data_IF_199252409371
#
_entry.id   IF_199252409371
#
_cell.length_a   1.000
_cell.length_b   1.000
_cell.length_c   1.000
_cell.angle_alpha   90.00
_cell.angle_beta   90.00
_cell.angle_gamma   90.00
#
_symmetry.space_group_name_H-M   'P 1'
#
loop_
_entity.id
_entity.type
_entity.pdbx_description
1 polymer ?
#
# COMPACT_ATOMS: atom_id res chain seq x y z
N UNK A 1 20.51 -20.08 -11.05
CA UNK A 1 20.85 -19.63 -9.47
C UNK A 1 20.11 -20.62 -8.43
N UNK A 2 20.72 -20.84 -7.41
CA UNK A 2 20.22 -21.51 -6.93
C UNK A 2 19.32 -20.89 -5.98
N UNK A 3 18.25 -21.73 -5.49
CA UNK A 3 16.82 -20.89 -4.31
C UNK A 3 17.36 -19.95 -3.58
N UNK A 4 18.61 -20.24 -2.98
CA UNK A 4 19.12 -19.18 -1.68
C UNK A 4 19.20 -17.99 -2.35
N UNK A 5 19.54 -18.07 -3.84
CA UNK A 5 20.30 -16.65 -4.54
C UNK A 5 19.35 -16.48 -5.00
N UNK A 6 18.22 -16.28 -5.48
CA UNK A 6 16.50 -15.79 -6.27
C UNK A 6 16.06 -15.30 -4.82
N UNK A 7 16.34 -16.01 -3.31
CA UNK A 7 15.54 -15.32 -2.22
C UNK A 7 16.60 -13.89 -1.73
N UNK A 8 18.11 -13.60 -2.27
CA UNK A 8 18.49 -12.34 -1.76
C UNK A 8 18.17 -10.96 -3.35
N UNK A 9 17.81 -10.21 -2.92
CA UNK A 9 17.64 -9.11 -3.92
C UNK A 9 17.42 -7.94 -3.16
N UNK A 10 17.60 -6.81 -4.26
CA UNK A 10 17.02 -5.22 -3.74
C UNK A 10 15.73 -5.36 -3.68
N UNK A 11 15.47 -3.95 -3.27
CA UNK A 11 14.10 -3.87 -3.28
C UNK A 11 14.42 -2.28 -3.45
N UNK A 12 13.15 -1.39 -4.57
CA UNK A 12 13.39 -0.19 -4.75
C UNK A 12 11.50 0.55 -3.79
N UNK A 13 11.87 1.24 -2.86
CA UNK A 13 10.82 2.10 -2.47
C UNK A 13 11.04 3.51 -3.54
N UNK A 14 10.31 3.64 -4.82
CA UNK A 14 9.78 4.73 -5.32
C UNK A 14 9.47 5.66 -5.03
N UNK A 15 9.75 7.13 -4.33
CA UNK A 15 9.19 8.32 -3.83
C UNK A 15 8.57 9.05 -4.98
N UNK A 16 7.41 9.52 -5.35
CA UNK A 16 6.95 10.63 -6.52
C UNK A 16 6.18 11.28 -5.78
N UNK A 17 6.46 12.20 -7.08
CA UNK A 17 5.32 13.77 -6.73
C UNK A 17 3.87 13.33 -7.17
N UNK A 18 2.75 13.66 -5.87
CA UNK A 18 1.38 13.38 -5.88
C UNK A 18 0.85 14.15 -7.34
N UNK A 19 0.20 13.12 -8.00
CA UNK A 19 -0.40 14.14 -9.80
C UNK A 19 -1.75 14.84 -9.16
N UNK A 20 -2.09 15.75 -9.95
CA UNK A 20 -3.30 16.36 -9.85
C UNK A 20 -4.04 16.46 -11.26
N UNK A 21 -4.25 15.26 -11.50
CA UNK A 21 -5.08 15.08 -12.76
C UNK A 21 -6.39 15.44 -12.85
N UNK A 22 -7.13 16.14 -14.25
CA UNK A 22 -8.32 16.38 -14.01
C UNK A 22 -9.27 15.34 -14.83
N UNK A 23 -8.38 14.59 -15.76
CA UNK A 23 -9.24 13.42 -16.18
C UNK A 23 -8.16 12.12 -16.75
N UNK A 24 -8.60 11.09 -16.93
CA UNK A 24 -7.73 10.01 -17.39
C UNK A 24 -7.04 9.56 -18.18
N UNK A 25 -6.69 10.78 -19.57
CA UNK A 25 -5.99 11.39 -20.21
C UNK A 25 -4.30 11.53 -19.36
N UNK A 26 -4.03 11.88 -18.28
CA UNK A 26 -2.99 12.22 -17.93
C UNK A 26 -2.74 10.85 -17.44
N UNK A 27 -2.85 9.84 -16.95
CA UNK A 27 -2.37 8.36 -16.77
C UNK A 27 -1.22 8.45 -16.99
N UNK A 28 -1.03 8.19 -18.75
CA UNK A 28 0.02 7.68 -19.50
C UNK A 28 0.91 8.18 -19.20
N UNK A 29 1.02 9.51 -18.87
CA UNK A 29 2.17 10.23 -18.95
C UNK A 29 3.18 9.94 -17.58
N UNK A 30 2.41 9.81 -16.60
CA UNK A 30 2.30 9.03 -14.82
C UNK A 30 2.94 7.69 -15.25
N UNK A 31 2.51 7.11 -16.24
CA UNK A 31 3.40 5.55 -16.25
C UNK A 31 4.16 5.56 -16.85
N UNK A 32 4.56 6.50 -18.16
CA UNK A 32 5.50 6.52 -18.52
C UNK A 32 6.92 7.07 -17.70
N UNK A 33 6.68 8.13 -17.08
CA UNK A 33 7.57 8.13 -15.58
C UNK A 33 7.63 7.64 -15.23
N UNK A 34 6.92 6.61 -13.94
CA UNK A 34 7.03 5.47 -13.69
C UNK A 34 8.11 4.31 -14.02
N UNK A 35 7.80 4.19 -15.07
CA UNK A 35 8.56 3.16 -15.94
C UNK A 35 10.01 3.52 -16.23
N UNK A 36 10.13 4.77 -16.93
CA UNK A 36 11.27 5.67 -16.21
C UNK A 36 12.42 5.49 -14.86
N UNK A 37 10.95 5.37 -13.81
CA UNK A 37 11.95 5.37 -12.63
C UNK A 37 12.01 3.71 -12.24
N UNK A 38 11.24 2.74 -12.81
CA UNK A 38 11.78 1.44 -12.79
C UNK A 38 13.05 1.26 -13.92
N UNK A 39 13.10 1.41 -14.70
CA UNK A 39 15.07 1.58 -15.31
C UNK A 39 16.12 2.40 -14.75
N UNK A 40 16.05 3.32 -14.04
CA UNK A 40 16.99 4.00 -13.12
C UNK A 40 17.36 3.34 -11.96
N UNK A 41 15.95 2.84 -11.41
CA UNK A 41 16.16 1.71 -10.10
C UNK A 41 17.13 0.41 -9.82
N UNK A 42 16.33 -0.22 -11.45
CA UNK A 42 16.66 -1.56 -11.55
C UNK A 42 19.01 -1.02 -12.27
N UNK A 43 18.64 -0.18 -13.27
CA UNK A 43 19.92 0.24 -14.30
C UNK A 43 20.96 0.74 -12.43
N UNK A 44 20.71 1.49 -11.54
CA UNK A 44 21.29 2.24 -11.24
C UNK A 44 21.81 1.90 -10.01
N UNK A 45 21.42 0.10 -9.60
CA UNK A 45 21.75 -0.63 -8.54
C UNK A 45 22.54 -1.97 -8.93
N UNK A 46 22.58 -1.77 -9.94
CA UNK A 46 22.58 -3.44 -10.77
C UNK A 46 24.25 -3.79 -10.60
N UNK A 47 24.95 -3.09 -10.53
CA UNK A 47 26.46 -3.34 -9.85
C UNK A 47 26.64 -3.69 -8.43
N UNK A 48 25.67 -4.01 -7.70
CA UNK A 48 25.48 -4.13 -6.07
C UNK A 48 24.70 -5.52 -5.87
N UNK A 49 23.61 -5.25 -6.27
CA UNK A 49 22.57 -6.66 -5.61
C UNK A 49 21.52 -6.06 -6.84
N UNK A 50 20.76 -7.09 -7.55
CA UNK A 50 19.67 -6.68 -8.80
C UNK A 50 18.32 -7.08 -8.06
N UNK A 51 18.05 -5.26 -8.32
CA UNK A 51 16.86 -5.30 -8.02
C UNK A 51 15.21 -5.82 -8.73
N UNK A 52 14.82 -6.78 -7.57
CA UNK A 52 13.67 -7.56 -8.19
C UNK A 52 13.01 -7.15 -7.58
N UNK A 53 12.10 -6.37 -6.59
CA UNK A 53 11.24 -5.58 -6.57
C UNK A 53 11.04 -3.83 -6.45
N UNK A 54 9.94 -3.66 -7.13
CA UNK A 54 9.75 -2.00 -7.58
C UNK A 54 8.12 -1.46 -6.86
N UNK A 55 8.42 -0.90 -5.89
CA UNK A 55 7.14 -0.04 -5.23
C UNK A 55 6.93 1.34 -5.52
N UNK A 56 5.64 1.50 -6.02
CA UNK A 56 5.63 2.96 -6.14
C UNK A 56 4.28 3.60 -5.25
N UNK A 57 4.16 4.38 -4.73
CA UNK A 57 3.13 4.79 -3.64
C UNK A 57 1.67 5.22 -3.88
N UNK A 58 0.66 5.31 -3.03
CA UNK A 58 -0.41 5.67 -3.49
C UNK A 58 -0.88 6.81 -4.11
N UNK A 59 -2.15 6.81 -5.18
CA UNK A 59 -2.47 7.52 -5.97
C UNK A 59 -1.41 8.09 -7.00
N UNK A 60 -0.35 6.84 -7.48
CA UNK A 60 0.90 7.37 -8.45
C UNK A 60 0.02 7.79 -9.96
N UNK A 61 -0.80 7.13 -10.14
CA UNK A 61 -1.28 7.54 -11.69
C UNK A 61 -2.42 8.42 -11.62
N UNK A 62 -3.27 8.63 -10.32
CA UNK A 62 -4.39 9.36 -10.39
C UNK A 62 -4.32 10.10 -8.75
N UNK A 63 -4.84 11.06 -8.23
CA UNK A 63 -5.26 11.70 -6.68
C UNK A 63 -6.81 11.56 -6.99
N UNK A 64 -7.28 11.17 -5.92
CA UNK A 64 -9.27 11.81 -6.03
C UNK A 64 -9.07 13.22 -5.54
N UNK A 65 -8.93 14.03 -6.54
CA UNK A 65 -9.45 15.52 -6.83
C UNK A 65 -10.51 15.87 -6.73
N UNK A 66 -11.58 15.28 -7.21
CA UNK A 66 -13.29 15.06 -7.06
C UNK A 66 -14.02 14.58 -5.50
N UNK A 67 -14.97 15.37 -5.32
CA UNK A 67 -15.46 15.48 -4.02
C UNK A 67 -16.35 14.45 -3.81
N UNK A 68 -16.75 14.06 -5.29
CA UNK A 68 -17.84 12.70 -4.91
C UNK A 68 -17.06 11.23 -5.84
N UNK A 69 -18.09 9.89 -5.03
CA UNK A 69 -17.50 9.19 -6.08
C UNK A 69 -17.67 8.63 -7.62
N UNK A 70 -18.62 9.60 -7.79
CA UNK A 70 -19.66 9.94 -8.94
C UNK A 70 -18.74 10.48 -10.01
N UNK A 71 -18.09 11.38 -9.76
CA UNK A 71 -16.77 12.45 -10.63
C UNK A 71 -15.72 11.41 -10.93
N UNK A 72 -15.02 10.61 -9.92
CA UNK A 72 -13.97 9.80 -9.59
C UNK A 72 -14.44 9.11 -10.66
N UNK A 73 -15.37 7.90 -10.75
CA UNK A 73 -16.09 7.02 -11.82
C UNK A 73 -16.02 7.53 -12.56
N UNK A 74 -17.29 8.73 -13.04
CA UNK A 74 -16.73 9.31 -14.25
C UNK A 74 -15.60 9.55 -14.93
N UNK A 75 -14.69 10.16 -14.22
CA UNK A 75 -13.63 11.07 -15.18
C UNK A 75 -12.53 10.24 -14.77
N UNK A 76 -12.13 9.87 -13.88
CA UNK A 76 -10.62 9.26 -13.63
C UNK A 76 -10.43 7.57 -13.37
N UNK A 77 -11.44 6.54 -12.68
CA UNK A 77 -11.56 5.49 -12.64
C UNK A 77 -11.42 4.86 -13.77
N UNK A 78 -10.82 3.70 -13.46
CA UNK A 78 -10.51 2.74 -15.08
C UNK A 78 -10.35 1.43 -14.55
N UNK A 79 -11.02 0.56 -15.94
CA UNK A 79 -10.69 -1.20 -15.06
C UNK A 79 -9.48 -1.52 -14.82
N UNK A 80 -9.88 -2.91 -14.34
CA UNK A 80 -8.02 -3.02 -14.23
C UNK A 80 -8.53 -4.73 -14.75
N UNK A 81 -7.72 -5.26 -15.62
CA UNK A 81 -6.85 -4.61 -16.50
C UNK A 81 -7.08 -3.72 -17.40
N UNK A 82 -6.09 -3.15 -17.92
CA UNK A 82 -6.17 -1.60 -18.71
C UNK A 82 -4.45 -2.04 -19.53
N UNK A 83 -4.67 -1.21 -20.48
CA UNK A 83 -3.72 -0.26 -21.24
C UNK A 83 -2.50 -0.02 -20.72
N UNK A 84 -2.82 0.31 -19.26
CA UNK A 84 -1.70 0.92 -18.31
C UNK A 84 -0.99 -0.28 -17.56
N UNK A 85 -1.69 -1.11 -17.09
CA UNK A 85 -1.21 -2.02 -16.35
C UNK A 85 -0.69 -3.40 -17.06
N UNK A 86 -1.27 -3.30 -18.61
CA UNK A 86 -0.44 -3.67 -19.38
C UNK A 86 1.15 -3.68 -20.10
N UNK A 87 1.46 -2.12 -19.93
CA UNK A 87 2.76 -1.54 -19.62
C UNK A 87 3.47 -2.22 -18.49
N UNK A 88 3.17 -2.23 -17.55
CA UNK A 88 3.79 -2.42 -16.37
C UNK A 88 4.18 -4.03 -16.56
N UNK A 89 3.64 -4.84 -17.32
CA UNK A 89 3.45 -6.54 -17.60
C UNK A 89 4.41 -6.69 -18.72
N UNK A 90 4.56 -5.96 -19.44
CA UNK A 90 5.59 -5.78 -20.68
C UNK A 90 7.15 -5.40 -19.72
N UNK A 91 7.19 -4.28 -19.07
CA UNK A 91 8.29 -3.76 -18.42
C UNK A 91 8.74 -5.37 -17.25
N UNK A 92 7.94 -5.52 -16.17
CA UNK A 92 7.97 -6.75 -15.56
C UNK A 92 8.62 -7.70 -16.18
N UNK A 93 8.21 -7.98 -17.44
CA UNK A 93 8.46 -9.12 -17.62
C UNK A 93 10.29 -8.91 -18.75
N UNK A 94 9.91 -7.96 -19.21
CA UNK A 94 11.30 -7.40 -19.71
C UNK A 94 12.54 -7.32 -19.03
N UNK A 95 12.39 -6.75 -17.85
CA UNK A 95 13.44 -7.03 -16.41
C UNK A 95 13.47 -7.97 -15.60
N UNK A 96 12.60 -8.77 -15.28
CA UNK A 96 12.44 -10.06 -14.88
C UNK A 96 11.99 -9.56 -13.25
N UNK A 97 11.55 -8.51 -13.06
CA UNK A 97 10.99 -8.60 -12.01
C UNK A 97 9.80 -7.93 -11.24
N UNK A 98 9.34 -8.02 -10.22
CA UNK A 98 7.58 -7.82 -9.78
C UNK A 98 7.51 -6.53 -9.12
N UNK A 99 6.75 -6.09 -9.33
CA UNK A 99 6.01 -4.07 -9.81
C UNK A 99 5.40 -4.30 -8.59
N UNK A 100 4.99 -3.28 -7.80
CA UNK A 100 3.58 -2.83 -6.71
C UNK A 100 3.52 -1.20 -7.54
N UNK A 101 2.41 -1.24 -8.27
CA UNK A 101 2.31 -0.33 -9.38
C UNK A 101 1.91 1.30 -8.65
N UNK A 102 1.75 0.88 -7.26
CA UNK A 102 1.09 1.99 -6.61
C UNK A 102 -0.48 1.45 -6.72
N UNK A 103 -1.62 3.23 -6.88
CA UNK A 103 -2.95 2.69 -6.78
C UNK A 103 -3.29 3.64 -8.13
N UNK A 104 -4.46 2.87 -8.49
CA UNK A 104 -5.25 3.65 -9.35
C UNK A 104 -6.62 3.44 -9.27
N UNK A 105 -7.44 4.34 -9.29
CA UNK A 105 -8.77 5.08 -9.06
C UNK A 105 -9.85 3.47 -9.78
N UNK A 106 -9.96 2.71 -9.51
CA UNK A 106 -10.79 1.45 -10.07
C UNK A 106 -12.00 1.30 -10.17
N UNK A 107 -12.87 0.98 -11.27
CA UNK A 107 -13.91 0.93 -11.61
C UNK A 107 -13.90 -0.81 -11.82
N UNK A 108 -15.43 -1.49 -11.05
CA UNK A 108 -15.42 -3.00 -11.47
C UNK A 108 -16.76 -2.88 -11.81
N UNK A 109 -17.26 -3.35 -13.18
CA UNK A 109 -18.65 -3.69 -13.63
C UNK A 109 -19.49 -4.43 -12.51
N UNK A 110 -18.71 -5.48 -12.05
CA UNK A 110 -19.40 -6.40 -11.11
C UNK A 110 -20.27 -5.80 -9.78
N UNK A 111 -19.79 -4.11 -9.51
CA UNK A 111 -20.09 -3.72 -8.39
C UNK A 111 -20.67 -2.67 -8.51
N UNK A 112 -20.95 -2.44 -9.79
CA UNK A 112 -22.15 -0.89 -10.46
C UNK A 112 -20.94 0.30 -10.25
N UNK A 113 -21.39 1.61 -10.10
CA UNK A 113 -20.82 2.53 -10.04
C UNK A 113 -19.69 3.05 -8.76
N UNK A 114 -19.38 1.95 -8.23
CA UNK A 114 -18.28 2.74 -7.20
C UNK A 114 -16.72 2.58 -7.63
N UNK A 115 -16.43 3.64 -6.93
CA UNK A 115 -14.80 3.31 -7.26
C UNK A 115 -13.79 3.00 -6.23
N UNK A 116 -13.06 1.99 -6.08
CA UNK A 116 -11.97 1.55 -5.74
C UNK A 116 -10.33 2.13 -5.45
N UNK A 117 -9.79 1.98 -4.40
CA UNK A 117 -8.35 2.41 -4.20
C UNK A 117 -8.11 1.21 -4.54
N UNK A 118 -7.16 0.93 -5.47
CA UNK A 118 -6.69 -0.51 -5.95
C UNK A 118 -5.14 -0.65 -6.12
N UNK A 119 -4.58 -1.18 -5.76
CA UNK A 119 -2.57 -1.35 -6.01
C UNK A 119 -2.80 -3.29 -6.96
N UNK A 120 -2.37 -3.00 -7.44
CA UNK A 120 -1.53 -4.29 -8.15
C UNK A 120 -0.28 -4.82 -7.62
N UNK A 121 -0.15 -5.89 -7.67
CA UNK A 121 1.20 -6.81 -7.65
C UNK A 121 1.28 -7.49 -9.72
N UNK A 122 2.35 -7.05 -9.86
CA UNK A 122 2.87 -7.27 -11.27
C UNK A 122 3.95 -8.33 -11.61
N UNK A 123 4.05 -9.05 -12.01
CA UNK A 123 4.80 -10.03 -12.24
C UNK A 123 5.36 -10.68 -13.76
N UNK A 124 6.31 -11.14 -13.96
CA UNK A 124 6.55 -11.34 -15.84
C UNK A 124 5.33 -12.09 -15.89
N UNK A 125 4.76 -12.63 -15.25
CA UNK A 125 3.54 -13.38 -15.62
C UNK A 125 2.02 -13.00 -15.75
N UNK A 126 2.22 -11.70 -15.60
CA UNK A 126 0.88 -10.82 -15.56
C UNK A 126 0.89 -9.87 -14.02
N UNK A 127 -0.52 -9.67 -14.37
CA UNK A 127 -1.36 -9.01 -12.96
C UNK A 127 -1.68 -10.48 -12.32
N UNK A 128 -0.65 -10.67 -10.74
CA UNK A 128 -0.59 -11.53 -9.79
C UNK A 128 -1.69 -11.25 -8.51
N UNK A 129 -1.73 -10.00 -8.51
CA UNK A 129 -3.14 -10.20 -7.40
C UNK A 129 -3.30 -8.37 -7.59
N UNK A 130 -4.49 -8.39 -6.79
CA UNK A 130 -5.16 -6.83 -6.95
C UNK A 130 -5.57 -7.12 -4.82
N UNK A 131 -4.88 -5.73 -4.49
CA UNK A 131 -5.30 -4.92 -3.39
C UNK A 131 -6.39 -3.91 -3.80
N UNK A 132 -7.45 -4.19 -2.84
CA UNK A 132 -8.80 -2.50 -2.55
C UNK A 132 -8.33 -2.11 -1.39
N UNK A 133 -8.26 -1.02 -0.98
CA UNK A 133 -7.89 -0.21 0.40
C UNK A 133 -9.07 -1.09 1.47
N UNK A 134 -9.30 -1.72 2.24
CA UNK A 134 -10.19 -1.73 3.34
C UNK A 134 -10.63 -0.26 4.09
N UNK A 135 -9.54 -0.42 4.64
CA UNK A 135 -9.26 1.37 5.57
C UNK A 135 -9.31 2.33 4.60
N UNK A 136 -10.70 2.96 4.44
CA UNK A 136 -10.41 4.22 3.05
C UNK A 136 -9.83 5.47 4.58
N UNK A 137 -9.29 6.32 4.09
CA UNK A 137 -9.15 7.60 5.01
C UNK A 137 -10.38 8.94 4.88
N UNK A 138 -10.97 8.69 6.03
CA UNK A 138 -12.06 9.83 6.77
C UNK A 138 -11.04 11.14 6.94
N UNK A 139 -11.86 11.81 6.27
CA UNK A 139 -12.84 12.20 6.27
C UNK A 139 -13.39 12.46 4.36
N UNK A 140 -11.63 12.12 3.81
CA UNK A 140 -11.93 12.26 2.54
C UNK A 140 -11.72 11.75 1.51
N UNK A 141 -11.76 10.43 1.63
CA UNK A 141 -11.63 9.16 0.31
C UNK A 141 -13.33 8.43 0.01
N UNK A 142 -13.87 9.07 -0.74
CA UNK A 142 -15.42 8.52 -1.20
C UNK A 142 -15.53 7.56 -1.84
N UNK A 143 -13.97 6.62 -1.90
CA UNK A 143 -13.85 5.08 -2.12
C UNK A 143 -14.45 3.94 -1.97
N UNK A 144 -15.25 2.93 -2.16
CA UNK A 144 -15.48 2.17 -1.33
C UNK A 144 -14.55 1.24 -0.97
N UNK A 145 -14.70 0.39 0.12
CA UNK A 145 -14.11 -0.44 0.85
C UNK A 145 -14.70 -1.91 0.64
N UNK A 146 -13.94 -3.10 -0.06
CA UNK A 146 -14.66 -4.20 0.06
C UNK A 146 -15.73 -4.76 1.11
N UNK A 147 -15.05 -3.80 2.08
CA UNK A 147 -16.23 -4.82 3.53
C UNK A 147 -17.48 -4.44 3.52
N UNK A 148 -17.64 -2.99 2.11
CA UNK A 148 -19.06 -2.08 2.30
C UNK A 148 -19.67 -3.07 1.41
N UNK A 149 -19.57 -3.71 0.51
CA UNK A 149 -20.15 -4.60 -0.57
C UNK A 149 -20.73 -6.00 0.06
N UNK A 150 -21.73 -6.18 0.16
CA UNK A 150 -22.41 -7.94 0.33
C UNK A 150 -22.16 -8.70 -0.10
N UNK A 151 -21.98 -8.15 -1.58
CA UNK A 151 -21.89 -9.18 -2.79
C UNK A 151 -20.12 -9.49 -3.39
N UNK A 152 -18.89 -8.87 -2.33
CA UNK A 152 -18.01 -9.23 -2.88
C UNK A 152 -17.23 -10.24 -2.66
N UNK A 153 -16.18 -10.87 -4.06
CA UNK A 153 -15.85 -12.12 -4.29
C UNK A 153 -14.78 -12.14 -4.37
N UNK A 154 -13.67 -11.20 -4.70
CA UNK A 154 -12.47 -10.93 -4.59
C UNK A 154 -11.88 -11.27 -3.25
N UNK A 155 -10.51 -12.22 -3.03
CA UNK A 155 -9.97 -11.85 -1.99
C UNK A 155 -9.67 -10.47 -0.96
N UNK A 156 -9.94 -10.10 0.07
CA UNK A 156 -9.75 -9.30 0.91
C UNK A 156 -8.13 -8.83 1.07
N UNK A 157 -7.40 -9.83 1.81
CA UNK A 157 -5.89 -9.82 1.79
C UNK A 157 -4.94 -10.77 0.81
N UNK A 158 -5.35 -10.88 -0.53
CA UNK A 158 -3.94 -11.48 -0.96
C UNK A 158 -2.37 -11.62 -0.64
N UNK A 159 -2.22 -12.37 -0.58
CA UNK A 159 -0.33 -12.90 -0.94
C UNK A 159 -0.21 -13.78 -1.33
N UNK A 160 1.09 -13.58 -2.29
CA UNK A 160 1.07 -14.13 -3.30
C UNK A 160 2.56 -14.87 -3.37
N UNK A 161 2.91 -15.90 -3.61
CA UNK A 161 4.08 -17.14 -3.73
C UNK A 161 4.64 -16.63 -4.68
N UNK A 162 5.51 -16.08 -4.48
CA UNK A 162 6.94 -15.34 -6.17
C UNK A 162 8.25 -16.16 -6.08
N UNK A 163 9.21 -15.91 -6.73
CA UNK A 163 10.10 -16.73 -6.64
C UNK A 163 11.04 -15.53 -5.62
N UNK A 164 10.92 -14.34 -5.50
CA UNK A 164 11.58 -13.57 -4.48
C UNK A 164 10.65 -13.52 -3.20
N UNK A 165 9.79 -14.70 -2.65
CA UNK A 165 8.98 -14.79 -1.78
C UNK A 165 8.00 -14.36 -1.61
N UNK A 166 6.99 -14.51 -0.59
CA UNK A 166 5.53 -14.10 -0.47
C UNK A 166 5.32 -12.76 0.32
N UNK A 167 4.20 -12.23 -1.05
CA UNK A 167 4.54 -10.61 -1.23
C UNK A 167 2.95 -10.41 -1.15
N UNK A 168 2.93 -9.59 0.15
CA UNK A 168 1.58 -8.98 0.55
C UNK A 168 1.30 -7.34 0.40
N UNK A 169 0.16 -6.92 -0.05
CA UNK A 169 0.53 -4.88 0.05
C UNK A 169 -1.01 -4.65 0.74
N UNK A 170 -0.74 -3.42 1.49
CA UNK A 170 -1.90 -2.83 2.09
C UNK A 170 -1.39 -1.38 1.86
N UNK A 171 -2.58 -0.43 2.24
CA UNK A 171 -2.92 0.96 1.16
C UNK A 171 -2.70 1.85 2.51
N UNK A 172 -1.58 2.77 3.04
CA UNK A 172 -1.87 4.11 3.54
C UNK A 172 -2.25 3.58 4.86
N UNK A 173 -3.60 4.28 5.06
CA UNK A 173 -4.35 4.22 5.93
C UNK A 173 -4.74 2.57 6.57
N UNK A 174 -4.71 2.00 6.11
CA UNK A 174 -4.58 0.43 6.68
C UNK A 174 -3.43 -0.13 7.56
N UNK A 175 -2.02 0.79 7.64
CA UNK A 175 -1.24 0.62 8.23
C UNK A 175 -1.30 1.04 9.50
N UNK A 176 -2.32 2.06 9.80
CA UNK A 176 -2.48 2.42 11.06
C UNK A 176 -3.01 1.47 12.23
N UNK A 177 -3.84 0.35 11.23
CA UNK A 177 -4.26 -0.22 12.11
C UNK A 177 -3.40 -1.74 12.50
N UNK A 178 -2.86 -2.32 13.01
CA UNK A 178 -2.18 -3.90 13.48
C UNK A 178 -2.75 -5.04 12.32
N UNK A 179 -4.36 -4.80 12.47
CA UNK A 179 -5.24 -6.02 11.69
C UNK A 179 -4.75 -6.44 10.81
N UNK A 180 -5.19 -5.50 9.55
CA UNK A 180 -5.05 -5.69 8.18
C UNK A 180 -3.61 -6.57 7.91
N UNK A 181 -2.25 -5.78 8.36
CA UNK A 181 -0.87 -6.36 8.33
C UNK A 181 -0.63 -7.71 8.62
N UNK A 182 -1.60 -7.57 9.81
CA UNK A 182 -1.23 -9.08 10.94
C UNK A 182 -2.05 -10.18 10.11
N UNK A 183 -3.02 -9.70 9.49
CA UNK A 183 -3.92 -10.78 8.09
C UNK A 183 -3.28 -11.30 7.32
N UNK A 184 -2.33 -10.39 6.40
CA UNK A 184 -1.37 -10.19 5.45
C UNK A 184 -0.24 -11.08 5.93
N UNK A 185 0.14 -11.10 7.23
CA UNK A 185 1.06 -11.98 7.59
C UNK A 185 0.52 -13.25 7.86
N UNK A 186 -0.21 -13.58 8.45
CA UNK A 186 -1.19 -14.67 8.97
C UNK A 186 -1.75 -15.25 7.55
N UNK A 187 -1.92 -14.63 6.07
CA UNK A 187 -1.79 -15.45 5.18
C UNK A 187 -0.22 -16.17 4.61
N UNK A 188 0.72 -15.46 5.44
CA UNK A 188 1.77 -15.88 5.35
C UNK A 188 2.81 -14.87 4.34
N UNK A 189 2.49 -13.59 4.22
CA UNK A 189 3.27 -12.38 3.58
C UNK A 189 5.00 -12.91 4.73
N UNK A 190 5.80 -12.08 3.29
CA UNK A 190 7.38 -12.54 3.84
C UNK A 190 7.87 -11.18 4.01
N UNK A 191 7.08 -10.39 2.95
CA UNK A 191 7.62 -8.87 2.76
C UNK A 191 6.04 -8.19 2.21
N UNK A 192 6.01 -7.48 3.82
CA UNK A 192 5.36 -6.29 3.68
C UNK A 192 5.60 -5.00 2.82
N UNK A 193 4.65 -4.48 1.67
CA UNK A 193 4.55 -3.61 0.95
C UNK A 193 3.47 -2.71 1.54
N UNK A 194 3.93 -1.59 1.50
CA UNK A 194 3.32 -0.16 2.00
C UNK A 194 3.32 0.81 0.73
N UNK A 195 2.04 1.05 0.41
CA UNK A 195 1.53 1.84 -0.93
C UNK A 195 0.66 3.14 -0.43
N UNK A 196 1.42 4.36 -0.21
CA UNK A 196 0.90 5.51 0.67
C UNK A 196 0.97 6.63 0.34
N UNK A 197 0.12 7.46 0.53
CA UNK A 197 0.13 9.19 0.60
C UNK A 197 -0.54 9.83 1.79
N UNK A 198 0.80 9.23 2.66
CA UNK A 198 0.84 9.87 4.13
C UNK A 198 0.94 11.27 3.91
N UNK A 199 -0.14 12.35 4.53
CA UNK A 199 -0.04 13.24 4.47
C UNK A 199 0.28 14.73 5.37
N UNK A 200 0.15 13.77 6.50
CA UNK A 200 0.35 14.41 7.72
C UNK A 200 2.18 14.74 8.25
N UNK A 201 2.42 16.14 8.18
CA UNK A 201 3.60 16.37 7.79
C UNK A 201 4.23 16.66 9.49
N UNK A 202 3.90 16.70 10.16
CA UNK A 202 4.00 16.75 12.15
C UNK A 202 3.88 15.13 12.28
N UNK A 203 3.33 14.58 12.21
CA UNK A 203 2.97 12.64 12.34
C UNK A 203 4.25 12.21 11.93
N UNK A 204 4.58 12.39 10.33
CA UNK A 204 6.15 11.96 9.55
C UNK A 204 7.31 12.33 10.03
N UNK A 205 7.42 13.45 10.77
CA UNK A 205 8.71 14.14 10.98
C UNK A 205 8.68 13.99 12.66
N UNK A 206 10.45 14.04 12.99
CA UNK A 206 10.64 14.03 14.26
C UNK A 206 10.54 15.47 14.85
N UNK A 207 9.61 15.94 16.05
CA UNK A 207 10.02 13.95 17.32
C UNK A 207 8.53 12.81 17.07
N UNK A 208 7.82 13.09 16.59
CA UNK A 208 6.88 12.01 16.81
C UNK A 208 6.63 11.14 15.44
N UNK A 209 7.38 11.62 14.64
CA UNK A 209 7.87 9.95 13.35
C UNK A 209 7.05 9.04 13.12
N UNK A 210 5.60 9.22 13.35
CA UNK A 210 4.51 7.94 13.25
C UNK A 210 4.86 7.45 11.98
N UNK A 211 5.16 7.74 10.99
CA UNK A 211 5.45 7.32 9.96
C UNK A 211 6.64 5.63 9.98
N UNK A 212 7.93 6.24 10.23
CA UNK A 212 9.24 5.42 10.81
C UNK A 212 8.57 4.35 11.66
N UNK A 213 7.71 4.86 12.82
CA UNK A 213 7.40 4.62 13.92
C UNK A 213 6.52 3.19 13.38
N UNK A 214 5.66 3.44 13.04
CA UNK A 214 4.68 2.93 12.87
C UNK A 214 5.01 1.03 11.68
N UNK A 215 5.72 1.66 10.78
CA UNK A 215 6.60 0.60 9.72
C UNK A 215 8.06 -0.17 10.19
N UNK A 216 8.31 -0.07 11.15
CA UNK A 216 9.21 -0.41 11.98
C UNK A 216 8.61 -1.41 13.18
N UNK A 217 7.33 -0.69 13.79
CA UNK A 217 6.08 -1.87 14.53
C UNK A 217 6.35 -2.83 13.60
N UNK A 218 5.44 -2.60 11.99
CA UNK A 218 4.75 -3.48 11.83
C UNK A 218 5.43 -4.66 11.10
N UNK A 219 6.54 -4.24 10.47
CA UNK A 219 8.06 -5.38 10.36
C UNK A 219 8.41 -6.23 11.67
N UNK A 220 8.70 -5.58 13.30
CA UNK A 220 9.22 -6.23 14.17
C UNK A 220 7.97 -6.81 14.52
N UNK A 221 6.63 -6.70 14.66
CA UNK A 221 5.65 -7.36 15.27
C UNK A 221 5.13 -8.55 14.15
N UNK A 222 5.21 -8.91 13.03
CA UNK A 222 5.10 -9.38 11.94
C UNK A 222 5.88 -10.59 11.75
N UNK A 223 7.48 -10.50 11.79
CA UNK A 223 8.67 -10.75 11.63
C UNK A 223 8.58 -10.75 10.31
N UNK A 224 8.73 -9.44 9.42
CA UNK A 224 8.51 -9.47 8.11
C UNK A 224 9.26 -8.26 7.21
N UNK A 225 9.67 -8.43 6.52
CA UNK A 225 10.45 -7.15 5.58
C UNK A 225 9.36 -5.90 5.49
N UNK A 226 9.81 -4.99 5.73
CA UNK A 226 8.94 -3.98 5.20
C UNK A 226 9.27 -3.20 3.83
N UNK A 227 8.83 -2.66 2.94
CA UNK A 227 9.04 -1.92 1.38
C UNK A 227 7.93 -0.79 1.56
N UNK A 228 8.18 0.34 2.16
CA UNK A 228 6.87 0.93 2.09
C UNK A 228 7.22 2.80 1.10
N UNK A 229 6.26 2.45 0.17
CA UNK A 229 6.68 3.92 -0.52
C UNK A 229 5.90 4.92 -0.30
N UNK A 230 6.16 5.92 -0.01
CA UNK A 230 5.14 7.06 0.00
C UNK A 230 5.12 8.32 -0.89
N UNK A 231 4.12 9.52 -1.36
CA UNK A 231 3.99 10.42 -2.28
C UNK A 231 4.71 11.67 -1.52
N UNK A 232 5.18 12.08 -2.14
CA UNK A 232 5.79 13.42 -1.55
C UNK A 232 5.73 14.92 -2.70
N UNK A 233 5.28 15.96 -2.42
CA UNK A 233 4.65 17.07 -2.58
C UNK A 233 5.74 17.43 -3.21
N UNK A 234 5.43 18.44 -4.58
CA UNK A 234 6.32 19.58 -5.25
C UNK A 234 5.10 20.53 -5.29
N UNK A 235 6.28 22.35 -5.68
CA UNK A 235 5.66 23.03 -5.24
C UNK A 235 4.90 23.24 -6.71
N UNK A 236 4.81 22.22 -7.57
CA UNK A 236 4.04 22.71 -8.74
C UNK A 236 2.68 21.93 -8.12
N UNK A 237 2.38 20.88 -7.36
CA UNK A 237 1.21 20.26 -7.09
C UNK A 237 0.44 20.66 -6.04
N UNK A 238 1.23 20.95 -4.62
CA UNK A 238 0.89 20.88 -3.15
C UNK A 238 1.87 21.67 -2.80
N UNK A 239 1.59 22.30 -1.54
CA UNK A 239 2.50 23.23 -0.85
C UNK A 239 3.77 22.01 -0.19
N UNK A 240 5.15 22.21 -0.32
CA UNK A 240 5.60 20.35 -0.51
C UNK A 240 5.82 20.25 0.62
N UNK A 241 5.74 20.90 2.17
CA UNK A 241 5.33 20.05 3.22
C UNK A 241 4.21 19.19 3.86
N UNK A 242 3.09 19.24 2.55
CA UNK A 242 1.69 18.39 2.81
C UNK A 242 1.95 17.11 2.83
N UNK A 243 3.15 16.34 1.89
CA UNK A 243 3.18 15.14 1.55
C UNK A 243 4.66 14.88 1.64
N UNK A 244 5.33 14.29 3.09
CA UNK A 244 6.26 14.13 3.73
C UNK A 244 7.73 13.73 2.81
N UNK A 245 7.13 12.57 1.89
CA UNK A 245 7.62 11.63 1.64
C UNK A 245 8.26 10.58 2.75
N UNK A 246 9.63 10.23 2.63
CA UNK A 246 10.14 9.16 3.56
C UNK A 246 10.04 8.17 3.45
N UNK A 247 10.06 7.42 2.07
CA UNK A 247 9.95 6.13 1.71
C UNK A 247 11.13 5.30 2.01
N UNK A 248 11.23 4.21 2.64
CA UNK A 248 11.87 3.19 3.56
C UNK A 248 11.69 1.52 3.18
N UNK A 249 12.44 1.26 3.48
CA UNK A 249 13.16 -0.09 3.44
C UNK A 249 13.14 -0.70 5.25
N UNK A 250 12.64 -1.79 5.58
CA UNK A 250 12.44 -2.12 6.58
C UNK A 250 12.79 -4.18 6.99
N UNK A 251 13.78 -4.14 7.80
CA UNK A 251 14.32 -5.31 7.65
C UNK A 251 13.47 -5.89 9.12
N UNK A 252 13.15 -7.45 9.42
CA UNK A 252 12.21 -8.05 10.30
C UNK A 252 12.46 -8.04 11.68
N UNK A 253 13.59 -7.31 11.91
CA UNK A 253 14.02 -6.94 12.86
C UNK A 253 13.41 -5.55 13.88
N UNK A 254 12.79 -4.85 12.56
CA UNK A 254 12.16 -3.21 12.68
C UNK A 254 13.36 -2.50 12.63
N UNK A 255 14.98 -2.92 12.38
CA UNK A 255 15.92 -1.84 11.59
C UNK A 255 15.81 -1.05 10.18
N UNK A 256 15.89 0.09 10.40
CA UNK A 256 15.72 0.93 9.12
C UNK A 256 16.76 0.56 8.13
N UNK A 257 16.75 -0.16 7.29
CA UNK A 257 17.53 -0.58 6.36
C UNK A 257 18.30 0.68 5.03
N UNK A 258 17.60 1.39 4.82
CA UNK A 258 17.34 2.76 3.82
C UNK A 258 16.07 3.67 3.79
N UNK A 259 16.57 4.89 4.01
CA UNK A 259 14.85 6.16 4.03
C UNK A 259 15.35 7.33 3.64
N UNK A 260 14.46 7.41 2.52
CA UNK A 260 14.44 9.05 2.00
C UNK A 260 14.70 9.99 2.88
N UNK A 261 15.64 10.89 2.77
CA UNK A 261 15.45 12.20 3.30
C UNK A 261 13.71 12.57 3.64
N UNK A 262 13.24 13.01 4.90
CA UNK A 262 12.00 13.47 4.76
C UNK A 262 11.97 15.12 3.66
N UNK A 263 10.89 15.24 2.86
CA UNK A 263 10.41 15.91 2.24
C UNK A 263 10.32 16.44 0.51
N UNK A 264 10.47 17.48 -0.12
CA UNK A 264 9.50 17.28 -1.10
C UNK A 264 10.51 16.73 -2.13
N UNK A 265 9.94 16.35 -3.06
CA UNK A 265 10.72 15.79 -4.28
C UNK A 265 10.93 14.42 -4.75
N UNK A 266 11.42 13.48 -5.97
CA UNK A 266 11.22 12.44 -6.22
C UNK A 266 12.58 11.66 -5.93
N UNK A 267 12.17 10.46 -5.09
CA UNK A 267 13.59 9.37 -4.78
C UNK A 267 13.41 8.17 -4.93
N UNK A 268 14.61 7.26 -5.29
CA UNK A 268 14.37 5.99 -5.69
C UNK A 268 14.80 5.89 -4.10
N UNK A 269 14.52 4.59 -3.09
CA UNK A 269 15.25 3.98 -2.12
C UNK A 269 15.69 2.77 -2.40
N UNK A 270 17.02 2.57 -2.40
CA UNK A 270 17.08 0.68 -2.42
C UNK A 270 17.85 0.44 -1.46
N UNK A 271 17.28 -0.98 -0.95
CA UNK A 271 17.94 -1.81 0.21
C UNK A 271 17.89 -3.15 -0.20
N UNK A 272 19.06 -4.05 0.48
CA UNK A 272 18.70 -5.97 0.64
C UNK A 272 17.62 -6.06 1.17
N UNK A 273 16.96 -7.16 0.89
CA UNK A 273 15.99 -8.09 1.52
C UNK A 273 16.56 -9.31 1.65
N UNK A 274 16.52 -10.64 2.22
CA UNK A 274 16.86 -11.84 2.55
C UNK A 274 16.07 -12.46 2.84
N UNK A 275 15.31 -12.91 1.89
CA UNK A 275 13.78 -13.99 2.75
C UNK A 275 14.59 -15.39 3.38
N UNK A 276 15.99 -15.37 2.68
CA UNK A 276 16.12 -17.18 3.59
C UNK A 276 16.63 -16.49 4.40
N UNK A 277 16.77 -15.84 5.20
CA UNK A 277 16.88 -15.37 6.26
C UNK A 277 16.09 -14.73 7.19
N UNK A 278 15.11 -14.76 6.55
CA UNK A 278 14.04 -14.10 7.56
C UNK A 278 13.04 -15.68 7.63
N UNK A 279 13.09 -16.69 6.67
CA UNK A 279 12.98 -18.18 6.89
C UNK A 279 13.54 -18.72 8.05
N UNK A 280 14.91 -18.63 7.76
CA UNK A 280 15.55 -19.08 8.98
C UNK A 280 14.69 -18.79 10.38
N UNK A 281 14.93 -17.32 10.53
CA UNK A 281 14.21 -16.66 11.64
C UNK A 281 13.27 -17.40 11.98
N UNK A 282 12.32 -17.63 11.30
CA UNK A 282 10.85 -17.90 11.65
C UNK A 282 10.95 -19.16 12.16
N UNK A 283 11.75 -19.76 11.32
CA UNK A 283 11.52 -21.30 11.66
C UNK A 283 12.48 -21.30 13.16
N UNK A 284 13.83 -20.40 13.64
CA UNK A 284 14.14 -21.23 14.27
C UNK A 284 13.93 -20.04 15.94
N UNK A 285 13.30 -19.01 15.59
CA UNK A 285 13.52 -17.87 16.73
C UNK A 285 12.25 -18.48 17.66
N UNK A 286 12.78 -19.06 18.89
CA UNK A 286 12.08 -19.39 20.51
C UNK A 286 11.30 -18.63 20.89
N UNK A 287 11.76 -17.27 21.38
CA UNK A 287 11.33 -15.97 22.05
C UNK A 287 10.80 -15.37 21.01
N UNK A 288 9.73 -13.84 21.22
CA UNK A 288 9.36 -13.23 20.37
C UNK A 288 8.94 -13.53 19.54
N UNK A 289 8.44 -14.90 19.27
CA UNK A 289 7.92 -15.62 18.28
C UNK A 289 6.48 -14.95 17.84
N UNK A 290 6.13 -13.56 18.05
CA UNK A 290 4.48 -12.66 17.90
C UNK A 290 3.71 -13.73 17.58
N UNK A 291 3.88 -14.13 16.06
CA UNK A 291 2.83 -15.01 15.25
C UNK A 291 2.48 -16.18 16.01
N UNK A 292 3.22 -16.85 16.61
CA UNK A 292 3.07 -18.83 16.91
C UNK A 292 2.49 -18.22 18.34
N UNK A 293 3.16 -17.59 18.65
CA UNK A 293 2.30 -17.12 20.56
C UNK A 293 1.68 -15.87 20.50
N UNK A 294 0.25 -15.74 19.26
CA UNK A 294 -0.48 -14.65 19.73
C UNK A 294 -1.67 -15.53 19.82
N UNK A 295 -2.46 -15.12 20.71
CA UNK A 295 -4.16 -15.81 21.01
C UNK A 295 -4.56 -14.97 21.22
N UNK A 296 -5.57 -14.94 19.72
CA UNK A 296 -6.45 -14.54 19.26
C UNK A 296 -8.09 -14.84 19.52
N UNK A 297 -8.14 -16.03 20.30
CA UNK A 297 -9.27 -16.41 20.77
C UNK A 297 -9.31 -15.81 22.24
N UNK A 298 -8.25 -15.34 22.86
CA UNK A 298 -8.92 -14.33 24.09
C UNK A 298 -9.41 -12.94 24.04
N UNK A 299 -9.62 -12.49 22.51
CA UNK A 299 -9.77 -11.25 22.20
C UNK A 299 -10.79 -11.07 21.43
N UNK A 300 -12.25 -11.02 22.45
CA UNK A 300 -13.51 -10.71 21.74
C UNK A 300 -13.98 -9.67 20.93
N UNK A 301 -12.94 -8.32 20.58
CA UNK A 301 -12.99 -7.65 20.37
C UNK A 301 -13.11 -7.59 18.71
N UNK A 302 -12.70 -8.63 18.14
CA UNK A 302 -12.41 -9.10 16.96
C UNK A 302 -13.90 -9.67 15.96
N UNK A 303 -14.80 -9.90 17.28
CA UNK A 303 -16.15 -10.81 16.88
C UNK A 303 -16.95 -8.73 17.27
N UNK A 304 -16.92 -7.60 17.41
CA UNK A 304 -17.91 -6.48 17.37
C UNK A 304 -17.07 -5.28 16.49
N UNK A 305 -17.45 -5.38 14.92
CA UNK A 305 -17.43 -4.32 13.77
C UNK A 305 -17.93 -3.07 14.69
N UNK A 306 -17.24 -2.26 15.01
CA UNK A 306 -17.11 -0.74 15.60
C UNK A 306 -17.76 0.24 14.35
N UNK A 307 -16.97 0.08 13.22
CA UNK A 307 -17.30 0.86 12.26
C UNK A 307 -18.69 0.51 11.52
N UNK A 308 -19.84 1.01 11.14
CA UNK A 308 -20.86 0.72 10.19
C UNK A 308 -20.48 -0.28 9.40
N UNK A 309 -20.56 -1.60 8.85
CA UNK A 309 -20.09 -1.98 7.85
C UNK A 309 -21.90 -1.53 6.91
N UNK A 310 -21.66 -2.51 5.63
CA UNK A 310 -22.35 -2.79 4.86
C UNK A 310 -23.66 -1.56 4.77
N UNK A 311 -22.55 -0.24 3.80
CA UNK A 311 -23.34 0.97 3.40
C UNK A 311 -23.70 0.61 2.01
N UNK A 312 -23.39 -0.85 1.21
CA UNK A 312 -24.21 -0.89 0.23
C UNK A 312 -23.18 0.06 -1.23
N UNK A 313 -22.11 0.20 -0.80
CA UNK A 313 -22.06 1.54 -1.99
C UNK A 313 -22.46 2.45 -2.62
N UNK A 314 -23.03 2.82 -1.76
CA UNK A 314 -24.02 4.27 -1.90
C UNK A 314 -23.53 5.14 -1.31
N UNK A 315 -23.58 5.72 -2.30
CA UNK A 315 -22.66 6.91 -1.42
C UNK A 315 -21.96 7.63 -0.86
N UNK A 316 -21.15 6.78 -0.92
CA UNK A 316 -20.20 7.88 -0.25
C UNK A 316 -20.10 9.25 -0.15
N UNK A 317 -20.56 10.23 0.58
CA UNK A 317 -20.13 11.62 0.29
C UNK A 317 -19.25 11.43 2.23
N UNK A 318 -18.87 12.58 1.94
CA UNK A 318 -18.05 13.22 3.28
C UNK A 318 -18.95 13.78 4.75
N UNK A 319 -20.91 13.94 4.54
CA UNK A 319 -21.27 13.99 5.55
C UNK A 319 -21.62 12.53 5.98
N UNK A 320 -21.97 11.33 5.05
CA UNK A 320 -22.18 10.03 5.15
C UNK A 320 -20.96 9.06 6.05
N UNK A 321 -19.91 9.84 5.63
CA UNK A 321 -18.45 9.12 6.66
C UNK A 321 -18.88 9.83 8.13
N UNK A 322 -18.69 10.70 7.90
CA UNK A 322 -18.93 11.68 9.34
C UNK A 322 -20.02 11.53 10.19
N UNK A 323 -21.43 10.52 9.56
CA UNK A 323 -21.95 9.51 10.03
C UNK A 323 -21.41 8.04 10.81
N UNK A 324 -20.73 7.64 10.04
CA UNK A 324 -20.41 6.58 10.67
C UNK A 324 -19.68 6.71 11.28
N UNK A 325 -18.54 7.41 11.63
CA UNK A 325 -17.70 8.33 12.64
C UNK A 325 -18.36 8.25 14.00
N UNK A 326 -19.59 9.11 14.08
CA UNK A 326 -20.19 9.43 14.42
C UNK A 326 -20.54 8.34 15.29
N UNK A 327 -21.45 7.06 14.71
CA UNK A 327 -21.70 5.93 15.12
C UNK A 327 -20.74 4.99 16.17
N UNK A 328 -19.76 4.89 15.39
CA UNK A 328 -18.68 4.12 15.37
C UNK A 328 -18.12 4.49 16.91
N UNK A 329 -17.72 5.93 17.11
CA UNK A 329 -17.75 6.98 18.52
C UNK A 329 -19.17 6.30 19.55
N UNK A 330 -19.68 6.50 19.02
CA UNK A 330 -21.01 6.10 20.04
C UNK A 330 -21.09 4.84 20.34
N UNK A 331 -20.65 3.56 19.56
CA UNK A 331 -20.71 2.28 20.10
C UNK A 331 -19.25 2.20 21.12
N UNK A 332 -18.24 2.75 21.26
CA UNK A 332 -17.20 2.75 22.12
C UNK A 332 -17.29 3.70 23.21
N UNK A 333 -18.65 4.51 23.43
CA UNK A 333 -18.51 5.35 24.19
C UNK A 333 -18.45 6.44 24.74
N UNK A 334 -18.02 7.09 23.23
CA UNK A 334 -17.18 8.81 23.11
C UNK A 334 -18.45 9.68 22.02
N UNK A 335 -19.84 8.88 22.52
CA UNK A 335 -20.39 9.98 21.97
C UNK A 335 -20.86 11.44 22.12
N UNK A 336 -21.16 12.11 20.90
CA UNK A 336 -21.23 13.33 21.58
C UNK A 336 -22.01 13.47 22.93
N UNK A 337 -21.23 14.13 23.95
CA UNK A 337 -22.62 14.99 24.79
C UNK A 337 -22.90 16.10 24.07
N UNK A 338 -23.99 16.39 24.12
CA UNK A 338 -25.21 17.23 23.62
C UNK A 338 -24.23 18.64 24.11
#
# INVERSE_FOLDING_TARGET
MSESETLRYAAAACQIDLPNPADRSAIGRRVDHMLTMIDHAVGGYEPFLPVKLVVFPEFAHAAPVYPTARELYDKLAVPIPNEHTERYVEKAKELEIYIQTGTFLERDDRYGEVVFNTTCLIGPEGILSKYRKVNTWIPWEVHASPHDLPDYQDEIFPVVETPIGRLGAAICYDWLFPEPIRQLTANGAEVLIRVSAYMDPWGATPPMDWWTVVNRCRALENVAYVVASNQAASAANYPPFSWPGGSMVVDFEGRLLAQADPGPGEKIVVAPIDVAALRHERKTRRGHQTLAHLRSECYPMYGRPWYPGERGGEKLTVESIDEAIAEAKGKLGYGTSE
#
